data_IF_572691218226
#
_entry.id   IF_572691218226
#
_cell.length_a   1.000
_cell.length_b   1.000
_cell.length_c   1.000
_cell.angle_alpha   90.00
_cell.angle_beta   90.00
_cell.angle_gamma   90.00
#
_symmetry.space_group_name_H-M   'P 1'
#
loop_
_entity.id
_entity.type
_entity.pdbx_description
1 polymer ?
#
# COMPACT_ATOMS: atom_id res chain seq x y z
N UNK A 1 -4.23 -28.34 6.57
CA UNK A 1 -4.34 -27.35 5.66
C UNK A 1 -3.02 -26.82 5.26
N UNK A 2 -2.81 -26.59 3.68
CA UNK A 2 -1.36 -26.20 3.60
C UNK A 2 -1.54 -25.02 3.38
N UNK A 3 -0.58 -23.83 4.51
CA UNK A 3 -0.67 -22.53 4.15
C UNK A 3 -0.48 -21.87 2.61
N UNK A 4 -0.93 -20.86 1.95
CA UNK A 4 -0.70 -20.39 0.68
C UNK A 4 0.64 -20.11 0.51
N UNK A 5 1.23 -19.98 -0.53
CA UNK A 5 2.40 -19.30 -0.81
C UNK A 5 2.58 -17.97 -0.46
N UNK A 6 1.08 -17.28 -1.00
CA UNK A 6 1.10 -15.76 -1.46
C UNK A 6 -0.58 -15.61 -0.44
N UNK A 7 -0.75 -14.72 0.70
CA UNK A 7 -2.17 -14.51 0.49
C UNK A 7 -1.91 -12.95 0.06
N UNK A 8 -3.20 -12.86 -0.83
CA UNK A 8 -3.49 -11.67 -1.94
C UNK A 8 -4.62 -10.99 -1.20
N UNK A 9 -4.69 -9.36 -0.98
CA UNK A 9 -6.08 -9.14 -0.48
C UNK A 9 -5.84 -7.80 -1.23
N UNK A 10 -6.62 -7.38 -2.05
CA UNK A 10 -7.06 -6.51 -3.07
C UNK A 10 -8.36 -5.66 -2.41
N UNK A 11 -7.90 -4.58 -1.75
CA UNK A 11 -8.34 -3.58 -1.73
C UNK A 11 -9.50 -4.01 -0.39
N UNK A 12 -9.17 -4.63 0.71
CA UNK A 12 -9.77 -5.98 1.93
C UNK A 12 -11.01 -5.12 2.59
N UNK A 13 -11.21 -3.45 2.75
CA UNK A 13 -11.85 -2.81 3.46
C UNK A 13 -12.81 -1.48 2.58
N UNK A 14 -12.52 -2.02 1.54
CA UNK A 14 -13.23 -1.23 0.41
C UNK A 14 -14.50 -0.71 0.57
N UNK A 15 -15.16 -1.51 0.92
CA UNK A 15 -16.82 -1.50 1.36
C UNK A 15 -16.98 -1.31 2.57
N UNK A 16 -16.17 -0.95 3.52
CA UNK A 16 -16.27 -1.25 5.00
C UNK A 16 -16.30 0.62 5.59
N UNK A 17 -17.34 1.03 6.78
CA UNK A 17 -16.60 1.91 7.40
C UNK A 17 -15.62 2.24 8.01
N UNK A 18 -15.56 3.17 8.65
CA UNK A 18 -13.56 2.89 8.78
C UNK A 18 -13.27 2.59 10.06
N UNK A 19 -14.58 2.18 11.05
CA UNK A 19 -14.28 1.53 12.31
C UNK A 19 -13.79 0.15 11.77
N UNK A 20 -14.48 -0.44 10.83
CA UNK A 20 -15.12 -1.65 10.67
C UNK A 20 -13.49 -2.00 10.12
N UNK A 21 -12.92 -1.22 9.17
CA UNK A 21 -12.20 -1.59 8.20
C UNK A 21 -10.64 -1.70 9.56
N UNK A 22 -10.49 -0.59 10.27
CA UNK A 22 -9.94 -0.95 11.53
C UNK A 22 -9.70 -2.21 12.43
N UNK A 23 -10.63 -2.81 12.65
CA UNK A 23 -11.01 -4.05 12.60
C UNK A 23 -10.26 -5.14 11.96
N UNK A 24 -10.78 -5.00 10.68
CA UNK A 24 -10.74 -6.44 9.66
C UNK A 24 -8.71 -6.34 9.86
N UNK A 25 -8.33 -5.24 9.63
CA UNK A 25 -6.99 -5.08 9.49
C UNK A 25 -6.09 -5.37 10.52
N UNK A 26 -6.42 -4.86 11.65
CA UNK A 26 -5.46 -5.15 12.72
C UNK A 26 -5.43 -6.70 13.22
N UNK A 27 -7.05 -7.33 12.91
CA UNK A 27 -6.94 -9.01 13.08
C UNK A 27 -6.48 -9.76 11.60
N UNK A 28 -6.38 -9.57 10.46
CA UNK A 28 -5.88 -9.53 9.27
C UNK A 28 -4.01 -9.52 9.46
N UNK A 29 -3.59 -8.38 9.88
CA UNK A 29 -2.09 -8.22 10.42
C UNK A 29 -1.72 -9.24 11.51
N UNK A 30 -2.56 -9.18 12.88
CA UNK A 30 -2.42 -10.72 13.57
C UNK A 30 -2.38 -11.84 12.94
N UNK A 31 -2.98 -12.11 12.27
CA UNK A 31 -3.32 -13.69 11.97
C UNK A 31 -2.01 -13.49 10.67
N UNK A 32 -2.06 -12.73 10.31
CA UNK A 32 -0.36 -12.73 8.98
C UNK A 32 1.17 -12.89 9.84
N UNK A 33 0.80 -12.05 11.04
CA UNK A 33 2.26 -12.02 12.30
C UNK A 33 2.54 -13.42 12.62
N UNK A 34 1.12 -13.86 13.16
CA UNK A 34 1.47 -15.62 13.95
C UNK A 34 1.88 -16.62 13.21
N UNK A 35 1.06 -16.75 11.55
CA UNK A 35 1.53 -17.66 10.87
C UNK A 35 2.35 -17.51 9.81
N UNK A 36 3.09 -15.94 9.87
CA UNK A 36 4.34 -15.98 9.10
C UNK A 36 4.32 -15.94 7.98
N UNK A 37 2.72 -15.42 7.32
CA UNK A 37 2.24 -15.67 6.20
C UNK A 37 3.16 -14.60 5.05
N UNK A 38 3.43 -14.71 3.50
CA UNK A 38 3.51 -13.77 3.17
C UNK A 38 2.48 -13.23 2.25
N UNK A 39 2.41 -11.78 2.60
CA UNK A 39 1.25 -11.46 2.06
C UNK A 39 1.16 -10.13 1.17
N UNK A 40 0.78 -10.07 -0.19
CA UNK A 40 0.42 -8.83 -0.63
C UNK A 40 -0.52 -8.06 -0.60
N UNK A 41 -0.81 -6.94 0.24
CA UNK A 41 -2.28 -5.59 0.13
C UNK A 41 -2.39 -4.84 -1.08
N UNK A 42 -3.13 -4.57 -1.57
CA UNK A 42 -3.19 -3.48 -2.47
C UNK A 42 -4.72 -2.37 -1.78
N UNK A 43 -4.16 -1.49 -1.87
CA UNK A 43 -4.96 -0.33 -1.48
C UNK A 43 -4.75 1.18 -2.22
N UNK A 44 -5.48 1.64 -1.67
CA UNK A 44 -5.47 3.35 -2.41
C UNK A 44 -5.92 4.03 -0.98
N UNK A 45 -5.50 3.44 0.42
CA UNK A 45 -5.82 4.14 1.29
C UNK A 45 -4.36 3.97 1.99
N UNK A 46 -3.60 5.52 1.78
CA UNK A 46 -2.10 5.68 2.23
C UNK A 46 -1.80 5.40 3.77
N UNK A 47 -3.14 6.07 4.56
CA UNK A 47 -2.92 5.52 5.79
C UNK A 47 -2.36 4.04 6.10
N UNK A 48 -3.45 3.43 5.36
CA UNK A 48 -3.30 1.92 5.82
C UNK A 48 -2.03 1.11 5.29
N UNK A 49 -1.87 1.80 4.16
CA UNK A 49 -0.49 1.42 3.02
C UNK A 49 1.04 1.65 4.40
N UNK A 50 0.73 2.98 4.91
CA UNK A 50 2.11 3.02 5.90
C UNK A 50 2.16 2.42 7.08
N UNK A 51 0.38 2.06 7.88
CA UNK A 51 0.25 1.28 8.81
C UNK A 51 1.02 -0.19 8.92
N UNK A 52 0.63 -0.49 7.52
CA UNK A 52 0.47 -2.32 7.70
C UNK A 52 1.64 -2.71 6.77
N UNK A 53 2.43 -3.93 7.05
CA UNK A 53 3.63 -4.63 6.40
C UNK A 53 4.84 -4.42 6.06
N UNK A 54 6.11 -4.42 6.13
CA UNK A 54 7.14 -4.15 6.00
C UNK A 54 7.64 -3.49 4.99
N UNK A 55 6.78 -3.77 4.01
CA UNK A 55 7.65 -2.64 2.43
C UNK A 55 6.17 -2.78 1.96
N UNK A 56 6.79 -0.80 1.35
CA UNK A 56 5.66 -0.11 0.29
C UNK A 56 6.09 0.22 -0.76
N UNK A 57 5.43 -0.55 -1.65
CA UNK A 57 5.43 -0.24 -3.43
C UNK A 57 3.86 0.67 -3.78
N UNK A 58 4.59 2.18 -5.02
CA UNK A 58 3.77 3.09 -5.15
C UNK A 58 3.61 2.88 -6.72
N UNK A 59 2.24 2.71 -7.19
CA UNK A 59 2.34 2.61 -8.38
C UNK A 59 1.45 3.75 -9.12
N UNK A 60 1.83 4.01 -10.06
CA UNK A 60 0.58 4.84 -11.23
C UNK A 60 1.13 4.65 -12.43
N UNK A 61 -0.34 4.62 -13.12
CA UNK A 61 -0.32 4.05 -14.58
C UNK A 61 0.25 2.70 -14.91
N UNK A 62 0.31 2.10 -14.18
CA UNK A 62 0.82 0.47 -14.57
C UNK A 62 2.08 0.47 -13.97
N UNK A 63 2.99 1.60 -13.64
CA UNK A 63 4.34 1.74 -13.23
C UNK A 63 4.23 1.69 -11.69
N UNK A 64 5.71 1.19 -11.38
CA UNK A 64 6.25 1.57 -9.96
C UNK A 64 6.66 2.52 -9.93
N UNK A 65 6.41 3.41 -9.11
CA UNK A 65 7.14 5.26 -9.24
C UNK A 65 7.79 5.40 -7.45
N UNK A 66 7.50 4.29 -6.81
CA UNK A 66 8.38 4.49 -5.12
C UNK A 66 8.31 2.85 -4.86
N UNK A 67 9.29 2.12 -3.95
CA UNK A 67 9.79 1.07 -3.46
C UNK A 67 10.19 1.33 -2.07
N UNK A 68 9.81 1.23 -1.24
CA UNK A 68 10.58 1.29 0.12
C UNK A 68 10.44 0.00 0.92
N UNK A 69 11.97 -0.17 1.30
CA UNK A 69 11.73 -1.00 2.10
C UNK A 69 11.42 -0.89 3.87
N UNK A 70 11.74 -1.74 4.56
CA UNK A 70 11.43 -1.42 6.15
C UNK A 70 12.01 -0.43 6.79
N UNK A 71 13.03 -0.19 6.18
CA UNK A 71 14.08 1.44 7.30
C UNK A 71 13.52 2.18 6.53
N UNK A 72 13.36 2.58 5.02
CA UNK A 72 12.59 3.40 4.81
C UNK A 72 11.48 4.25 4.85
N UNK A 73 10.85 2.76 4.81
CA UNK A 73 9.08 2.86 5.32
C UNK A 73 8.65 3.68 6.67
N UNK A 74 9.34 3.23 7.77
CA UNK A 74 9.33 3.98 8.92
C UNK A 74 9.26 5.06 8.86
N UNK A 75 10.38 5.85 8.03
CA UNK A 75 10.22 7.38 7.94
C UNK A 75 9.35 8.31 7.57
N UNK A 76 8.49 6.93 6.72
CA UNK A 76 7.20 7.67 5.65
C UNK A 76 6.13 8.32 6.09
N UNK A 77 5.63 9.53 5.37
CA UNK A 77 4.33 10.24 5.56
C UNK A 77 3.25 10.52 4.98
N UNK A 78 2.31 10.58 5.14
CA UNK A 78 1.57 10.60 4.19
C UNK A 78 1.58 11.84 2.70
N UNK A 79 2.48 13.02 3.75
CA UNK A 79 2.43 13.99 2.55
C UNK A 79 3.66 13.79 2.09
N UNK A 80 4.75 12.52 2.42
CA UNK A 80 6.22 12.18 1.53
C UNK A 80 4.81 11.31 0.53
N UNK A 81 4.10 10.49 0.58
CA UNK A 81 3.42 10.24 -0.35
C UNK A 81 2.68 10.83 -1.60
N UNK A 82 2.15 11.46 -0.92
CA UNK A 82 1.06 12.78 -1.88
C UNK A 82 2.32 13.09 -2.66
N UNK A 83 3.33 14.14 -2.05
CA UNK A 83 4.45 14.69 -2.56
C UNK A 83 4.74 13.70 -3.99
N UNK A 84 4.92 12.51 -3.70
CA UNK A 84 5.49 11.48 -4.66
C UNK A 84 4.02 11.51 -6.13
N UNK A 85 2.94 11.28 -5.50
CA UNK A 85 2.80 10.95 -6.78
C UNK A 85 2.07 12.21 -7.54
N UNK A 86 2.50 13.31 -7.00
CA UNK A 86 2.06 14.94 -7.41
C UNK A 86 3.21 14.78 -8.36
N UNK A 87 4.59 14.67 -8.47
CA UNK A 87 5.76 14.94 -9.09
C UNK A 87 5.98 13.66 -10.43
N UNK A 88 4.96 12.76 -10.18
CA UNK A 88 4.72 12.02 -11.31
C UNK A 88 3.45 12.34 -12.39
N UNK A 89 2.04 12.84 -11.33
CA UNK A 89 1.45 13.79 -11.88
C UNK A 89 1.70 14.66 -13.24
N UNK A 90 2.85 15.46 -12.73
CA UNK A 90 2.87 16.52 -13.00
C UNK A 90 4.24 16.36 -14.62
N UNK A 91 5.08 15.06 -14.27
CA UNK A 91 5.94 14.74 -15.18
C UNK A 91 4.72 13.99 -16.34
N UNK A 92 3.73 13.57 -16.18
CA UNK A 92 2.82 12.90 -17.20
C UNK A 92 2.42 14.00 -18.10
N UNK A 93 1.90 14.95 -17.33
CA UNK A 93 1.14 15.98 -17.60
C UNK A 93 2.06 16.93 -18.64
N UNK A 94 2.91 17.31 -18.18
CA UNK A 94 3.97 18.06 -18.97
C UNK A 94 4.42 17.17 -20.85
N UNK A 95 4.75 15.83 -20.50
CA UNK A 95 5.09 15.04 -21.64
C UNK A 95 3.50 14.89 -22.44
N UNK A 96 2.07 14.90 -22.03
CA UNK A 96 0.75 14.89 -22.72
C UNK A 96 0.93 16.14 -23.27
N UNK A 97 1.61 17.38 -22.81
CA UNK A 97 0.72 18.85 -23.36
C UNK A 97 2.19 19.01 -24.40
N UNK A 98 3.56 18.41 -24.22
CA UNK A 98 4.71 18.74 -24.93
C UNK A 98 4.88 17.55 -26.49
N UNK A 99 3.80 16.14 -25.75
CA UNK A 99 3.86 14.94 -27.08
C UNK A 99 2.70 15.41 -27.69
#
# INVERSE_FOLDING_TARGET
>A
LKKPDILLLDEPTAALDPKTADKVLKITDEIVSEQHLTTLMITHNMRDALRYGNRLIMMNSGRIIADYAEEEKRELTIEVLLKKFEENADALSDKVILG
#
